data_IF_769659632632
#
_entry.id   IF_769659632632
#
_cell.length_a   1.000
_cell.length_b   1.000
_cell.length_c   1.000
_cell.angle_alpha   90.00
_cell.angle_beta   90.00
_cell.angle_gamma   90.00
#
_symmetry.space_group_name_H-M   'P 1'
#
loop_
_entity.id
_entity.type
_entity.pdbx_description
1 polymer ?
#
# COMPACT_ATOMS: atom_id res chain seq x y z
N UNK A 1 29.45 18.79 -6.01
CA UNK A 1 28.60 17.66 -6.03
C UNK A 1 28.19 17.34 -4.77
N UNK A 2 26.63 17.25 -4.12
CA UNK A 2 26.65 16.37 -2.97
C UNK A 2 26.28 15.45 -2.92
N UNK A 3 27.03 14.16 -2.02
CA UNK A 3 26.78 12.62 -1.82
C UNK A 3 25.43 12.47 -1.71
N UNK A 4 24.86 11.92 -2.42
CA UNK A 4 22.79 11.55 -1.99
C UNK A 4 23.25 10.42 -1.11
N UNK A 5 23.02 10.91 0.38
CA UNK A 5 23.54 9.94 1.63
C UNK A 5 22.14 8.43 0.58
N UNK A 6 22.66 7.63 0.41
CA UNK A 6 21.24 6.13 0.53
C UNK A 6 21.13 6.38 2.11
N UNK A 7 19.52 6.30 2.02
CA UNK A 7 19.34 6.38 3.57
C UNK A 7 18.95 4.64 3.37
N UNK A 8 19.92 4.71 4.58
CA UNK A 8 19.97 3.23 5.38
C UNK A 8 18.74 2.51 5.76
N UNK A 9 18.42 1.66 5.57
CA UNK A 9 17.27 0.79 5.57
C UNK A 9 17.13 -0.58 5.87
N UNK A 10 16.07 -1.12 6.95
CA UNK A 10 15.77 -2.36 7.67
C UNK A 10 14.50 -2.47 7.07
N UNK A 11 14.13 -3.77 6.92
CA UNK A 11 12.78 -4.32 6.60
C UNK A 11 12.72 -5.31 7.72
N UNK A 12 11.29 -5.35 8.12
CA UNK A 12 11.01 -5.72 9.59
C UNK A 12 10.00 -7.00 8.92
N UNK A 13 10.04 -8.46 9.01
CA UNK A 13 9.22 -9.52 8.39
C UNK A 13 8.46 -10.05 9.64
N UNK A 14 7.34 -10.52 9.57
CA UNK A 14 6.73 -11.95 10.33
C UNK A 14 7.35 -13.23 10.13
N UNK A 15 7.87 -13.81 10.85
CA UNK A 15 8.43 -15.38 11.03
C UNK A 15 8.01 -16.06 11.73
N UNK A 16 7.62 -17.71 11.37
CA UNK A 16 7.21 -18.68 12.54
C UNK A 16 8.52 -19.23 12.44
N UNK A 17 9.19 -19.97 13.14
CA UNK A 17 10.45 -20.99 13.27
C UNK A 17 10.31 -21.47 14.40
N UNK A 18 9.96 -22.72 14.39
CA UNK A 18 9.71 -24.49 15.22
C UNK A 18 8.55 -23.88 16.28
N UNK A 19 7.78 -23.24 15.50
CA UNK A 19 5.96 -22.60 15.52
C UNK A 19 6.29 -21.17 16.70
N UNK A 20 7.20 -20.58 16.92
CA UNK A 20 7.29 -19.46 17.40
C UNK A 20 7.21 -18.58 16.78
N UNK A 21 6.71 -17.45 16.91
CA UNK A 21 6.19 -15.96 16.41
C UNK A 21 8.34 -15.02 16.52
N UNK A 22 8.72 -14.99 15.43
CA UNK A 22 9.99 -14.29 14.96
C UNK A 22 9.84 -13.01 14.46
N UNK A 23 10.93 -11.86 14.68
CA UNK A 23 10.70 -10.92 13.85
C UNK A 23 12.22 -11.10 12.93
N UNK A 24 12.08 -10.99 11.72
CA UNK A 24 13.13 -10.88 11.08
C UNK A 24 13.05 -9.49 10.23
N UNK A 25 15.16 -9.49 10.67
CA UNK A 25 15.32 -8.24 10.02
C UNK A 25 15.96 -8.12 8.85
N UNK A 26 15.32 -7.82 7.64
CA UNK A 26 16.60 -7.70 6.56
C UNK A 26 16.74 -6.80 6.24
N UNK A 27 18.22 -6.73 5.56
CA UNK A 27 18.72 -5.43 5.32
C UNK A 27 20.17 -5.63 4.16
N UNK A 28 20.47 -5.04 3.92
CA UNK A 28 21.75 -5.19 2.49
C UNK A 28 22.86 -4.89 3.69
N UNK A 29 24.27 -5.23 3.36
CA UNK A 29 25.31 -4.82 3.88
C UNK A 29 25.42 -4.15 4.22
N UNK A 30 26.02 -3.54 5.58
CA UNK A 30 25.75 -2.22 6.22
C UNK A 30 26.51 -2.34 7.60
N UNK A 31 27.69 -1.99 8.13
CA UNK A 31 28.30 -2.30 8.98
C UNK A 31 27.83 -1.13 10.43
N UNK A 32 26.66 -0.20 10.34
CA UNK A 32 26.05 0.44 10.99
C UNK A 32 25.35 -0.09 11.59
N UNK A 33 24.10 -0.65 10.49
CA UNK A 33 22.98 -1.54 10.58
C UNK A 33 23.62 -3.08 11.47
N UNK A 34 24.55 -3.80 10.97
CA UNK A 34 24.87 -4.66 11.69
C UNK A 34 25.36 -4.49 13.16
N UNK A 35 26.41 -3.57 13.27
CA UNK A 35 26.89 -3.23 14.74
C UNK A 35 25.79 -3.03 15.46
N UNK A 36 24.76 -2.08 15.30
CA UNK A 36 23.38 -1.78 16.04
C UNK A 36 22.31 -3.34 15.70
N UNK A 37 22.58 -4.20 15.09
CA UNK A 37 21.72 -5.48 15.46
C UNK A 37 22.26 -6.35 16.22
N UNK A 38 23.91 -6.16 16.46
CA UNK A 38 24.81 -7.31 17.61
C UNK A 38 24.28 -6.62 18.89
N UNK A 39 23.44 -5.83 19.20
CA UNK A 39 23.28 -5.34 20.48
C UNK A 39 21.71 -5.46 20.70
N UNK A 40 20.87 -6.07 19.67
CA UNK A 40 19.38 -6.34 20.12
C UNK A 40 19.54 -7.41 21.22
N UNK A 41 18.91 -7.77 22.08
CA UNK A 41 18.72 -9.22 22.57
C UNK A 41 18.28 -10.57 22.01
N UNK A 42 19.90 -11.67 22.23
CA UNK A 42 19.73 -12.87 21.22
C UNK A 42 19.12 -12.80 20.12
N UNK A 43 20.32 -11.58 18.72
CA UNK A 43 19.96 -11.47 17.51
C UNK A 43 20.76 -12.85 16.71
N UNK A 44 20.16 -13.43 15.91
CA UNK A 44 20.33 -14.69 15.38
C UNK A 44 20.47 -14.74 13.74
N UNK A 45 21.46 -15.13 13.39
CA UNK A 45 20.79 -15.52 11.71
C UNK A 45 20.59 -16.78 11.26
N UNK A 46 19.69 -16.89 10.55
CA UNK A 46 18.89 -18.08 10.18
C UNK A 46 19.38 -17.91 8.22
N UNK A 47 19.77 -18.62 7.72
CA UNK A 47 20.18 -19.30 7.26
C UNK A 47 19.00 -19.49 6.20
N UNK A 48 18.20 -20.38 6.65
CA UNK A 48 17.27 -20.21 5.94
C UNK A 48 16.15 -19.36 5.30
N UNK A 49 16.26 -18.14 5.74
CA UNK A 49 15.40 -17.12 5.65
C UNK A 49 16.01 -15.86 4.78
N UNK A 50 17.61 -16.41 5.24
CA UNK A 50 18.63 -15.09 4.80
C UNK A 50 18.90 -14.02 5.32
N UNK A 51 18.55 -13.79 6.76
CA UNK A 51 18.00 -12.90 7.38
C UNK A 51 18.16 -12.87 8.82
N UNK A 52 18.27 -11.85 9.92
CA UNK A 52 18.46 -11.98 11.28
C UNK A 52 17.33 -12.28 11.56
N UNK A 53 16.88 -12.73 12.84
CA UNK A 53 15.94 -13.21 13.34
C UNK A 53 16.10 -13.11 14.97
N UNK A 54 14.58 -12.49 15.43
CA UNK A 54 14.66 -12.53 16.95
C UNK A 54 13.29 -12.59 17.72
N UNK A 55 13.30 -12.87 18.70
CA UNK A 55 11.98 -13.65 19.64
C UNK A 55 10.96 -12.11 19.06
N UNK A 56 10.03 -12.34 18.74
CA UNK A 56 8.69 -11.34 18.58
C UNK A 56 7.76 -11.12 20.15
N UNK A 57 8.79 -9.96 20.67
CA UNK A 57 7.85 -9.69 21.49
C UNK A 57 8.04 -8.19 21.72
N UNK A 58 7.32 -7.49 22.49
CA UNK A 58 7.10 -6.06 22.46
C UNK A 58 8.87 -5.19 23.05
N UNK A 59 9.05 -5.85 23.97
CA UNK A 59 10.17 -5.16 24.56
C UNK A 59 11.59 -5.72 22.77
N UNK A 60 11.14 -6.22 22.33
CA UNK A 60 12.31 -6.83 21.14
C UNK A 60 12.10 -5.59 19.65
N UNK A 61 10.88 -5.49 19.64
CA UNK A 61 10.32 -4.38 18.98
C UNK A 61 10.40 -3.58 19.19
N UNK A 62 10.28 -2.95 20.31
CA UNK A 62 10.63 -1.43 20.71
C UNK A 62 12.03 -1.09 20.94
N UNK A 63 13.07 -1.82 21.34
CA UNK A 63 14.10 -1.81 21.18
C UNK A 63 14.79 -2.05 19.62
N UNK A 64 14.28 -2.40 18.85
CA UNK A 64 14.51 -2.03 17.42
C UNK A 64 14.10 -0.27 17.14
N UNK A 65 13.00 -0.56 17.58
CA UNK A 65 13.12 0.83 16.81
C UNK A 65 13.55 1.86 17.63
N UNK A 66 13.82 1.97 18.78
CA UNK A 66 14.86 3.11 19.80
C UNK A 66 16.58 2.77 19.36
N UNK A 67 16.85 1.64 18.36
CA UNK A 67 18.24 1.62 18.09
C UNK A 67 18.20 2.13 16.83
N UNK A 68 17.63 2.05 15.99
CA UNK A 68 17.23 2.56 14.50
C UNK A 68 17.19 4.00 14.47
N UNK A 69 16.50 4.10 15.68
CA UNK A 69 15.85 5.58 15.37
C UNK A 69 16.87 7.16 14.52
N UNK A 70 16.36 7.71 13.79
CA UNK A 70 18.12 8.57 13.61
C UNK A 70 18.73 7.85 12.78
N UNK A 71 18.64 6.42 12.53
CA UNK A 71 20.47 5.79 12.03
C UNK A 71 19.50 5.04 10.53
N UNK A 72 18.37 4.54 10.70
CA UNK A 72 18.13 3.71 9.72
C UNK A 72 16.32 4.00 9.33
N UNK A 73 15.94 3.87 8.38
CA UNK A 73 14.40 3.97 7.76
C UNK A 73 14.11 2.59 8.26
N UNK A 74 13.47 1.80 9.23
CA UNK A 74 12.48 0.93 9.72
C UNK A 74 11.16 0.46 8.63
N UNK A 75 11.23 -0.37 7.77
CA UNK A 75 10.47 -0.63 7.30
C UNK A 75 9.36 -1.62 7.53
N UNK A 76 8.24 -1.57 8.03
CA UNK A 76 6.88 -1.77 8.70
C UNK A 76 5.96 -2.87 7.31
N UNK A 77 5.90 -2.53 6.47
CA UNK A 77 4.80 -2.22 5.88
C UNK A 77 4.44 -4.02 5.29
N UNK A 78 5.41 -4.95 5.54
CA UNK A 78 5.21 -6.46 5.78
C UNK A 78 4.98 -6.56 6.94
N UNK A 79 5.05 -6.24 8.16
CA UNK A 79 5.31 -6.95 9.39
C UNK A 79 3.77 -6.81 10.25
N UNK A 80 2.99 -5.26 9.68
CA UNK A 80 1.91 -5.27 10.26
C UNK A 80 0.93 -5.62 9.78
N UNK A 81 0.24 -6.63 9.89
CA UNK A 81 -1.00 -6.92 8.91
C UNK A 81 -2.15 -6.38 8.94
N UNK A 82 -2.28 -5.57 9.72
CA UNK A 82 -3.83 -4.91 10.43
C UNK A 82 -2.94 -2.94 10.59
N UNK A 83 -2.28 -2.59 9.91
CA UNK A 83 -1.83 -1.31 10.13
C UNK A 83 -2.89 0.02 9.65
N UNK A 84 -4.04 0.55 10.28
CA UNK A 84 -4.46 1.40 9.29
C UNK A 84 -3.54 2.40 8.35
N UNK A 85 -3.73 2.10 7.72
CA UNK A 85 -2.81 3.35 6.44
C UNK A 85 -2.43 4.03 6.65
N UNK A 86 -3.05 5.25 7.68
CA UNK A 86 -2.65 5.82 8.19
C UNK A 86 -3.44 6.06 9.55
N UNK A 87 -2.31 5.99 10.68
CA UNK A 87 -2.14 6.04 11.93
C UNK A 87 -2.51 7.72 12.22
N UNK A 88 -3.02 8.56 11.74
CA UNK A 88 -2.93 10.22 12.30
C UNK A 88 -4.37 10.82 11.54
N UNK A 89 -4.85 10.01 10.81
CA UNK A 89 -6.11 10.15 10.21
C UNK A 89 -7.16 10.30 10.94
N UNK A 90 -8.10 11.70 11.41
CA UNK A 90 -9.43 11.43 11.56
C UNK A 90 -10.45 10.10 11.14
N UNK A 91 -11.33 9.50 12.19
CA UNK A 91 -11.60 8.61 11.68
C UNK A 91 -12.47 9.21 10.67
N UNK A 92 -12.29 8.46 9.57
CA UNK A 92 -12.96 8.74 8.22
C UNK A 92 -14.33 7.87 8.12
N UNK A 93 -14.88 9.05 8.05
CA UNK A 93 -16.83 8.75 7.46
C UNK A 93 -17.03 9.02 5.77
N UNK A 94 -17.38 7.88 5.23
CA UNK A 94 -17.87 7.82 4.01
C UNK A 94 -18.88 8.33 3.68
N UNK A 95 -20.21 8.61 4.73
CA UNK A 95 -21.31 8.76 4.62
C UNK A 95 -21.95 9.50 3.67
N UNK A 96 -21.31 10.46 3.16
CA UNK A 96 -21.85 11.23 2.38
C UNK A 96 -21.71 10.54 0.43
N UNK A 97 -21.19 9.20 0.63
CA UNK A 97 -21.25 8.33 -0.59
C UNK A 97 -22.06 7.35 -0.64
N UNK A 98 -22.66 6.99 1.37
CA UNK A 98 -23.31 6.20 1.46
C UNK A 98 -24.81 6.97 1.56
N UNK A 99 -25.22 7.92 1.64
CA UNK A 99 -26.09 8.71 1.45
C UNK A 99 -27.09 9.49 0.61
N UNK A 100 -25.38 9.26 -0.55
CA UNK A 100 -25.94 10.21 -1.66
C UNK A 100 -27.28 9.74 -2.36
N UNK A 101 -28.24 10.47 -3.13
CA UNK A 101 -29.22 10.18 -3.89
C UNK A 101 -29.17 9.27 -4.99
N UNK A 102 -29.24 8.17 -5.05
CA UNK A 102 -28.98 6.95 -6.06
C UNK A 102 -29.50 7.80 -7.36
N UNK A 103 -28.76 7.89 -9.04
CA UNK A 103 -28.78 7.79 -9.86
C UNK A 103 -29.28 6.27 -10.87
N UNK A 104 -30.56 6.96 -11.66
CA UNK A 104 -31.04 5.75 -12.15
C UNK A 104 -30.02 4.88 -13.56
N UNK A 105 -30.06 3.68 -13.01
CA UNK A 105 -28.91 2.70 -14.17
C UNK A 105 -27.45 2.50 -13.76
N UNK A 106 -27.23 3.82 -12.57
CA UNK A 106 -26.04 3.24 -12.07
C UNK A 106 -25.61 2.71 -10.78
N UNK A 107 -24.84 1.83 -11.11
CA UNK A 107 -23.92 0.94 -9.61
C UNK A 107 -23.42 1.56 -8.78
N UNK A 108 -23.45 1.05 -7.33
CA UNK A 108 -22.45 1.71 -6.19
C UNK A 108 -22.13 1.27 -5.95
N UNK A 109 -20.61 1.34 -5.06
CA UNK A 109 -20.38 0.59 -4.35
C UNK A 109 -20.60 -0.44 -3.32
N UNK A 110 -20.34 -1.33 -2.92
CA UNK A 110 -21.25 -2.32 -2.29
C UNK A 110 -20.62 -1.46 -0.83
N UNK A 111 -21.94 -2.01 0.56
CA UNK A 111 -21.67 -1.53 1.68
C UNK A 111 -19.87 -1.89 2.40
N UNK A 112 -20.07 -3.55 1.78
CA UNK A 112 -18.70 -3.87 2.65
C UNK A 112 -17.27 -3.06 1.83
N UNK A 113 -17.09 -2.19 1.15
CA UNK A 113 -16.20 -1.15 0.49
C UNK A 113 -16.14 -0.06 1.28
N UNK A 114 -16.90 0.49 1.88
CA UNK A 114 -17.26 1.48 2.49
C UNK A 114 -16.70 1.42 3.80
N UNK A 115 -17.03 0.06 4.53
CA UNK A 115 -16.87 -0.43 5.81
C UNK A 115 -15.39 -0.58 5.68
N UNK A 116 -14.76 -1.21 4.48
CA UNK A 116 -13.64 -1.30 4.65
C UNK A 116 -12.56 -0.12 4.79
N UNK A 117 -12.64 0.61 3.74
CA UNK A 117 -12.16 1.74 3.63
C UNK A 117 -11.88 2.68 5.14
N UNK A 118 -13.29 2.54 5.78
CA UNK A 118 -13.64 3.60 7.19
C UNK A 118 -12.66 2.14 8.45
N UNK A 119 -12.66 1.30 8.23
CA UNK A 119 -11.87 -0.02 9.19
C UNK A 119 -10.49 0.18 8.58
N UNK A 120 -10.17 0.38 7.89
CA UNK A 120 -8.32 0.58 7.39
C UNK A 120 -8.20 2.00 7.71
N UNK A 121 -8.81 2.74 8.07
CA UNK A 121 -8.74 4.22 8.15
C UNK A 121 -7.78 5.27 7.26
N UNK A 122 -8.32 5.00 5.87
CA UNK A 122 -7.79 5.64 4.47
C UNK A 122 -8.01 6.96 4.87
N UNK A 123 -6.80 7.67 4.30
CA UNK A 123 -7.40 9.35 3.95
C UNK A 123 -8.83 9.81 3.29
N UNK A 124 -9.76 10.17 3.59
CA UNK A 124 -10.76 10.78 3.03
C UNK A 124 -10.14 11.29 1.29
N UNK A 125 -9.26 11.67 1.22
CA UNK A 125 -8.70 11.30 -0.74
C UNK A 125 -8.73 10.34 -1.06
N UNK A 126 -8.24 9.14 -0.30
CA UNK A 126 -8.09 7.76 -1.19
C UNK A 126 -9.29 7.46 -0.98
N UNK A 127 -10.12 7.14 -0.27
CA UNK A 127 -11.74 6.61 0.10
C UNK A 127 -12.20 7.31 -1.58
N UNK A 128 -12.71 8.28 -1.82
CA UNK A 128 -12.96 9.75 -2.33
C UNK A 128 -12.53 8.90 -3.85
N UNK A 129 -11.17 8.74 -3.86
CA UNK A 129 -10.94 8.49 -5.45
C UNK A 129 -11.04 6.41 -5.53
N UNK A 130 -10.88 5.61 -4.72
CA UNK A 130 -11.13 4.45 -4.37
C UNK A 130 -12.62 4.29 -4.91
N UNK A 131 -13.29 5.05 -4.24
CA UNK A 131 -15.16 5.18 -4.48
C UNK A 131 -15.30 5.03 -6.22
N UNK A 132 -14.24 6.65 -6.36
CA UNK A 132 -14.90 7.07 -7.84
C UNK A 132 -14.55 5.71 -8.83
N UNK A 133 -13.47 5.37 -8.35
CA UNK A 133 -12.25 4.48 -9.91
C UNK A 133 -13.10 3.38 -9.90
N UNK A 134 -13.26 2.48 -9.17
CA UNK A 134 -14.36 1.48 -8.52
C UNK A 134 -15.87 1.23 -9.24
N UNK A 135 -16.61 2.82 -8.93
CA UNK A 135 -17.96 3.00 -9.29
C UNK A 135 -17.71 3.15 -10.87
N UNK A 136 -16.83 3.57 -11.29
CA UNK A 136 -16.40 3.32 -12.80
C UNK A 136 -16.36 2.11 -13.57
N UNK A 137 -15.61 1.42 -13.02
CA UNK A 137 -15.26 0.49 -13.77
C UNK A 137 -16.37 -0.96 -13.48
N UNK A 138 -17.14 -1.09 -12.49
CA UNK A 138 -18.23 -1.94 -11.88
C UNK A 138 -19.29 -1.55 -13.26
N UNK A 139 -19.50 -0.30 -13.32
CA UNK A 139 -20.68 0.55 -14.68
C UNK A 139 -20.29 1.01 -15.80
N UNK A 140 -18.59 0.16 -16.03
CA UNK A 140 -18.35 0.01 -17.23
C UNK A 140 -18.98 -1.68 -18.09
N UNK A 141 -18.96 -2.59 -17.06
CA UNK A 141 -19.56 -3.61 -17.06
C UNK A 141 -21.22 -3.61 -16.23
N UNK A 142 -21.81 -2.77 -17.19
CA UNK A 142 -23.29 -2.15 -16.35
C UNK A 142 -24.12 -3.37 -16.27
N UNK A 143 -24.01 -4.31 -17.30
CA UNK A 143 -24.87 -5.38 -17.37
C UNK A 143 -24.80 -6.84 -16.39
N UNK A 144 -23.29 -6.81 -15.76
CA UNK A 144 -23.12 -8.02 -15.46
C UNK A 144 -23.37 -7.54 -13.75
N UNK A 145 -24.57 -8.68 -13.11
CA UNK A 145 -24.74 -8.16 -11.96
C UNK A 145 -24.02 -8.90 -10.97
N UNK A 146 -23.37 -9.75 -10.86
CA UNK A 146 -22.63 -10.45 -10.24
C UNK A 146 -20.49 -10.00 -10.60
N UNK A 147 -20.27 -9.34 -9.17
CA UNK A 147 -19.11 -8.87 -9.15
C UNK A 147 -18.20 -9.58 -9.45
N UNK A 148 -18.48 -11.65 -8.63
CA UNK A 148 -17.28 -11.92 -9.04
C UNK A 148 -17.02 -12.50 -10.06
N UNK A 149 -17.97 -12.39 -11.36
CA UNK A 149 -17.54 -12.84 -12.76
C UNK A 149 -17.04 -11.44 -13.10
N UNK A 150 -16.90 -10.59 -12.50
CA UNK A 150 -15.17 -9.91 -13.48
C UNK A 150 -14.22 -10.02 -12.84
N UNK A 151 -13.13 -10.72 -13.53
CA UNK A 151 -12.36 -11.55 -13.59
C UNK A 151 -10.97 -10.32 -14.11
N UNK A 152 -10.17 -11.25 -14.07
CA UNK A 152 -8.54 -10.97 -14.86
C UNK A 152 -8.83 -10.33 -16.27
N UNK A 153 -9.67 -10.81 -17.02
CA UNK A 153 -9.84 -10.74 -18.23
C UNK A 153 -10.47 -9.73 -18.41
N UNK A 154 -11.88 -9.19 -17.73
CA UNK A 154 -12.54 -8.16 -17.61
C UNK A 154 -11.62 -6.62 -17.03
N UNK A 155 -11.02 -7.00 -16.13
CA UNK A 155 -10.15 -6.00 -15.42
C UNK A 155 -9.14 -5.38 -16.79
N UNK A 156 -8.41 -6.59 -17.39
CA UNK A 156 -7.50 -6.15 -18.81
C UNK A 156 -8.22 -5.34 -19.65
N UNK A 157 -9.25 -5.75 -20.32
CA UNK A 157 -10.55 -5.20 -21.42
C UNK A 157 -10.61 -3.46 -20.46
N UNK A 158 -11.50 -3.62 -19.10
CA UNK A 158 -11.04 -2.30 -18.75
C UNK A 158 -10.02 -1.55 -19.02
N UNK A 159 -8.73 -1.88 -18.12
CA UNK A 159 -7.29 -1.31 -18.52
C UNK A 159 -6.96 -0.77 -19.62
N UNK A 160 -6.97 -1.39 -20.58
CA UNK A 160 -6.87 -1.31 -22.81
C UNK A 160 -7.88 -0.70 -22.82
N UNK A 161 -9.27 -0.17 -22.40
CA UNK A 161 -10.11 0.80 -22.54
C UNK A 161 -9.58 2.10 -21.75
N UNK A 162 -8.97 2.23 -21.18
CA UNK A 162 -8.87 3.42 -20.34
C UNK A 162 -7.55 3.89 -20.84
N UNK A 163 -6.42 3.24 -21.45
CA UNK A 163 -5.48 3.74 -22.04
C UNK A 163 -5.53 4.01 -23.57
N UNK A 164 -6.44 3.03 -23.97
CA UNK A 164 -6.70 3.45 -25.83
C UNK A 164 -7.29 4.89 -25.69
N UNK A 165 -7.89 5.46 -24.48
CA UNK A 165 -9.10 6.54 -24.37
C UNK A 165 -7.95 7.72 -23.67
N UNK A 166 -6.48 7.48 -23.70
CA UNK A 166 -5.33 8.67 -23.44
C UNK A 166 -5.85 8.84 -22.40
N UNK A 167 -5.93 8.28 -20.87
CA UNK A 167 -6.51 8.08 -19.33
C UNK A 167 -4.87 8.35 -18.81
N UNK A 168 -4.55 9.00 -18.10
CA UNK A 168 -2.94 8.91 -17.64
C UNK A 168 -2.58 7.99 -17.00
N UNK A 169 -1.22 7.28 -16.90
CA UNK A 169 -0.55 6.56 -16.26
C UNK A 169 -1.46 6.35 -14.57
N UNK A 170 -1.60 7.90 -14.04
CA UNK A 170 -1.73 8.31 -12.62
C UNK A 170 -3.18 7.27 -12.57
N UNK A 171 -3.92 7.86 -13.41
CA UNK A 171 -5.60 7.47 -13.43
C UNK A 171 -5.80 5.95 -13.42
N UNK A 172 -4.58 5.47 -14.67
CA UNK A 172 -5.21 3.79 -14.90
C UNK A 172 -4.54 3.19 -13.46
N UNK A 173 -3.55 3.18 -12.83
CA UNK A 173 -2.84 2.91 -11.91
C UNK A 173 -3.77 3.06 -9.98
N UNK A 174 -4.82 4.19 -10.18
CA UNK A 174 -5.88 4.48 -9.48
C UNK A 174 -6.71 3.91 -9.76
N UNK A 175 -7.04 3.23 -10.65
CA UNK A 175 -8.06 2.74 -11.25
C UNK A 175 -8.21 0.86 -10.82
N UNK A 176 -6.54 0.41 -10.93
CA UNK A 176 -6.01 -0.96 -11.03
C UNK A 176 -5.96 -0.96 -9.06
N UNK A 177 -5.90 0.14 -8.31
CA UNK A 177 -5.65 -0.10 -7.03
C UNK A 177 -7.04 0.12 -6.29
N UNK A 178 -7.97 0.73 -6.76
CA UNK A 178 -9.41 0.45 -6.23
C UNK A 178 -10.25 -0.88 -6.50
N UNK A 179 -9.94 -1.58 -7.67
CA UNK A 179 -10.69 -2.68 -7.91
C UNK A 179 -9.83 -3.68 -7.21
N UNK A 180 -8.19 -3.67 -7.15
CA UNK A 180 -7.88 -4.70 -6.29
C UNK A 180 -8.01 -4.69 -4.70
N UNK A 181 -8.24 -3.74 -4.26
CA UNK A 181 -8.86 -3.01 -3.21
C UNK A 181 -10.21 -3.56 -2.80
N UNK A 182 -11.25 -3.62 -3.58
CA UNK A 182 -12.57 -4.65 -3.81
C UNK A 182 -12.22 -5.95 -3.40
N UNK A 183 -11.35 -6.64 -4.39
CA UNK A 183 -11.23 -8.22 -4.82
C UNK A 183 -10.32 -8.73 -3.15
N UNK A 184 -8.96 -8.04 -2.92
CA UNK A 184 -8.08 -8.24 -2.37
C UNK A 184 -8.16 -7.85 -0.67
N UNK A 185 -9.07 -6.50 -0.75
CA UNK A 185 -9.02 -6.18 0.56
C UNK A 185 -10.57 -6.37 1.10
N UNK A 186 -11.56 -6.40 0.00
CA UNK A 186 -13.03 -6.10 1.02
C UNK A 186 -13.27 -7.55 0.82
N UNK A 187 -13.32 -8.43 0.20
CA UNK A 187 -13.75 -9.82 -0.22
C UNK A 187 -12.90 -10.90 0.07
N UNK A 188 -11.44 -10.34 1.02
CA UNK A 188 -10.08 -10.74 1.33
C UNK A 188 -10.04 -12.00 0.16
N UNK A 189 -9.94 -12.19 -1.10
CA UNK A 189 -9.41 -12.86 -1.93
C UNK A 189 -8.31 -13.56 -1.76
N UNK A 190 -7.59 -14.32 -2.02
CA UNK A 190 -5.93 -14.37 -2.35
C UNK A 190 -5.77 -13.84 -3.64
N UNK A 191 -4.26 -12.93 -3.76
CA UNK A 191 -3.94 -11.88 -4.95
C UNK A 191 -4.18 -12.77 -6.06
N UNK A 192 -5.18 -12.62 -6.59
CA UNK A 192 -5.73 -13.23 -8.13
C UNK A 192 -4.75 -12.43 -9.09
N UNK A 193 -4.91 -11.31 -8.92
CA UNK A 193 -4.44 -10.66 -9.87
C UNK A 193 -3.01 -9.49 -10.12
N UNK A 194 -2.02 -10.97 -9.78
CA UNK A 194 -0.78 -10.24 -9.97
C UNK A 194 0.12 -10.10 -11.60
N UNK A 195 -1.16 -10.83 -12.43
CA UNK A 195 -0.25 -10.81 -13.68
C UNK A 195 -0.98 -9.51 -14.83
N UNK A 196 -1.63 -8.54 -13.59
CA UNK A 196 -2.39 -7.20 -14.54
C UNK A 196 -1.10 -6.58 -14.67
N UNK A 197 -1.53 -6.15 -15.72
CA UNK A 197 -0.07 -5.07 -16.55
C UNK A 197 -0.53 -3.97 -16.00
N UNK A 198 0.75 -2.97 -15.89
CA UNK A 198 0.76 -2.01 -15.07
C UNK A 198 1.72 -0.92 -16.06
N UNK A 199 1.10 0.47 -16.29
CA UNK A 199 1.73 1.69 -17.05
C UNK A 199 3.61 1.31 -16.45
N UNK A 200 4.47 1.53 -17.01
CA UNK A 200 5.43 1.59 -16.83
C UNK A 200 5.95 3.12 -15.90
N UNK A 201 5.96 3.19 -14.67
CA UNK A 201 6.30 4.28 -14.15
C UNK A 201 7.38 5.01 -14.50
N UNK A 202 7.28 6.52 -15.30
CA UNK A 202 7.91 7.58 -15.73
C UNK A 202 8.97 8.32 -14.76
N UNK A 203 9.75 8.37 -14.94
CA UNK A 203 10.32 9.67 -13.96
C UNK A 203 10.20 10.85 -14.65
N UNK A 204 9.48 11.56 -13.86
CA UNK A 204 9.78 12.91 -14.23
C UNK A 204 10.75 14.06 -13.56
N UNK A 205 11.21 14.63 -14.27
CA UNK A 205 11.97 15.73 -13.35
C UNK A 205 12.02 16.70 -12.87
N UNK A 206 12.93 16.99 -11.93
CA UNK A 206 12.28 18.10 -10.52
C UNK A 206 11.68 19.20 -11.12
N UNK A 207 10.71 19.36 -10.82
CA UNK A 207 10.16 20.68 -10.88
C UNK A 207 11.01 21.82 -9.90
N UNK A 208 12.02 22.41 -11.00
CA UNK A 208 12.65 23.35 -10.65
C UNK A 208 11.51 24.84 -10.39
N UNK A 209 11.63 25.79 -9.48
CA UNK A 209 10.84 26.97 -9.21
C UNK A 209 11.80 28.08 -9.63
N UNK A 210 10.95 28.67 -10.87
CA UNK A 210 11.67 29.70 -11.10
C UNK A 210 11.98 30.92 -9.68
N UNK A 211 12.90 32.08 -10.23
CA UNK A 211 13.58 32.63 -9.14
C UNK A 211 12.59 33.35 -9.19
N UNK A 212 11.58 33.99 -9.99
CA UNK A 212 10.52 35.26 -9.87
C UNK A 212 9.34 34.45 -9.27
N UNK A 213 9.07 33.40 -9.22
CA UNK A 213 8.08 32.86 -8.24
C UNK A 213 8.91 32.43 -6.77
N UNK A 214 9.85 32.49 -6.59
CA UNK A 214 10.54 32.78 -4.91
C UNK A 214 10.19 33.99 -4.93
N UNK A 215 10.02 35.11 -5.42
CA UNK A 215 9.91 36.19 -4.81
C UNK A 215 8.82 36.64 -4.62
N UNK A 216 7.88 36.19 -5.55
CA UNK A 216 6.26 36.52 -5.53
C UNK A 216 5.35 35.49 -4.25
N UNK A 217 6.20 34.40 -3.41
CA UNK A 217 5.55 33.63 -2.72
C UNK A 217 5.96 34.33 -1.20
#
# INVERSE_FOLDING_TARGET
>A
MKPTTSQRQLTLKHLVINNERMIGIKFYPDKVIQALIKTLDNPRWSNAYGMVVLANTPENLNAIFEKFKGVAWVNCSHFFANRPVNGGNESLSVDAYRKRPPRAGWKYCPEAFYQKLELRKYSLNTARVYISMFERFINHFKDVNNLMELGESQINEYLQTLVKTGKSDSFVNQSINAIKFYYEVVLEMPNRFYSVERPIKKETLPKVISKERVFKM
#
